data_IF_756752945076
#
_entry.id   IF_756752945076
#
_cell.length_a   1.000
_cell.length_b   1.000
_cell.length_c   1.000
_cell.angle_alpha   90.00
_cell.angle_beta   90.00
_cell.angle_gamma   90.00
#
_symmetry.space_group_name_H-M   'P 1'
#
loop_
_entity.id
_entity.type
_entity.pdbx_description
1 polymer ?
#
# COMPACT_ATOMS: atom_id res chain seq x y z
N UNK A 1 32.73 1.87 -49.45
CA UNK A 1 33.16 0.64 -49.20
C UNK A 1 32.93 0.86 -47.26
N UNK A 2 32.21 -0.01 -47.31
CA UNK A 2 31.74 -1.73 -47.38
C UNK A 2 31.02 -2.19 -47.01
N UNK A 3 29.70 -2.43 -47.52
CA UNK A 3 28.30 -2.86 -47.53
C UNK A 3 28.80 -4.22 -46.40
N UNK A 4 27.51 -4.47 -45.73
CA UNK A 4 27.24 -6.06 -45.40
C UNK A 4 26.28 -5.93 -44.06
N UNK A 5 25.51 -6.71 -43.63
CA UNK A 5 24.59 -7.17 -44.41
C UNK A 5 23.31 -7.94 -43.49
N UNK A 6 22.07 -7.97 -44.24
CA UNK A 6 20.84 -8.91 -43.35
C UNK A 6 21.15 -9.92 -42.53
N UNK A 7 20.74 -10.58 -41.49
CA UNK A 7 20.14 -11.66 -41.14
C UNK A 7 19.06 -11.47 -40.09
N UNK A 8 17.82 -11.63 -40.72
CA UNK A 8 16.94 -11.83 -40.85
C UNK A 8 16.11 -13.61 -40.61
N UNK A 9 16.07 -13.83 -39.28
CA UNK A 9 14.92 -14.82 -38.57
C UNK A 9 14.19 -14.86 -37.35
N UNK A 10 13.05 -14.50 -37.63
CA UNK A 10 12.22 -15.76 -37.77
C UNK A 10 11.98 -16.94 -36.66
N UNK A 11 11.46 -16.31 -35.42
CA UNK A 11 10.79 -17.31 -34.83
C UNK A 11 9.61 -17.10 -34.50
N UNK A 12 9.05 -17.83 -35.47
CA UNK A 12 7.30 -17.78 -35.70
C UNK A 12 6.90 -18.84 -34.93
N UNK A 13 5.80 -18.94 -34.19
CA UNK A 13 4.93 -19.82 -33.64
C UNK A 13 5.33 -20.77 -32.97
N UNK A 14 4.95 -20.67 -31.26
CA UNK A 14 4.73 -22.34 -31.16
C UNK A 14 3.27 -22.44 -31.18
N UNK A 15 2.15 -22.76 -31.89
CA UNK A 15 1.00 -23.17 -31.63
C UNK A 15 0.77 -24.06 -30.81
N UNK A 16 -0.14 -24.06 -30.52
CA UNK A 16 -0.94 -24.74 -29.89
C UNK A 16 -0.49 -26.96 -29.59
N UNK A 17 -0.91 -27.47 -28.52
CA UNK A 17 -1.27 -28.79 -27.85
C UNK A 17 -1.99 -28.20 -27.14
N UNK A 18 -3.43 -28.37 -27.61
CA UNK A 18 -3.99 -29.03 -26.78
C UNK A 18 -4.38 -30.42 -26.25
N UNK A 19 -4.51 -30.49 -25.48
CA UNK A 19 -4.58 -32.07 -24.67
C UNK A 19 -5.87 -31.80 -23.74
N UNK A 20 -7.43 -31.54 -24.15
CA UNK A 20 -7.61 -33.37 -23.47
C UNK A 20 -8.29 -33.47 -22.24
N UNK A 21 -9.66 -33.09 -21.77
CA UNK A 21 -10.20 -33.40 -20.98
C UNK A 21 -9.98 -34.68 -20.11
N UNK A 22 -9.86 -34.17 -18.72
CA UNK A 22 -9.94 -35.41 -18.11
C UNK A 22 -10.57 -35.29 -16.86
N UNK A 23 -12.05 -35.15 -16.81
CA UNK A 23 -12.92 -35.27 -16.36
C UNK A 23 -12.74 -36.42 -14.82
N UNK A 24 -12.50 -36.33 -14.28
CA UNK A 24 -12.86 -37.58 -13.20
C UNK A 24 -13.51 -36.77 -11.94
N UNK A 25 -14.38 -37.48 -11.64
CA UNK A 25 -15.55 -36.84 -10.15
C UNK A 25 -15.07 -37.72 -9.05
N UNK A 26 -14.52 -36.97 -8.25
CA UNK A 26 -14.35 -38.09 -6.69
C UNK A 26 -13.89 -36.93 -5.64
N UNK A 27 -14.70 -36.32 -4.71
CA UNK A 27 -15.44 -36.44 -3.82
C UNK A 27 -15.93 -35.59 -2.56
N UNK A 28 -17.36 -35.97 -2.43
CA UNK A 28 -17.89 -35.41 -1.51
C UNK A 28 -17.26 -35.62 -0.04
N UNK A 29 -16.02 -34.71 0.10
CA UNK A 29 -15.38 -34.52 1.59
C UNK A 29 -15.46 -33.34 1.79
N UNK A 30 -16.67 -32.56 2.49
CA UNK A 30 -17.00 -31.59 2.74
C UNK A 30 -16.95 -32.15 4.21
N UNK A 31 -15.94 -31.42 5.07
CA UNK A 31 -15.43 -31.07 6.68
C UNK A 31 -14.21 -29.96 6.68
N UNK A 32 -14.95 -28.88 7.02
CA UNK A 32 -13.73 -27.66 7.94
C UNK A 32 -13.01 -27.53 6.83
N UNK A 33 -12.57 -27.03 6.75
CA UNK A 33 -11.60 -25.80 6.33
C UNK A 33 -12.35 -24.08 6.80
N UNK A 34 -12.50 -24.56 7.78
CA UNK A 34 -12.88 -23.05 8.69
C UNK A 34 -11.08 -22.42 8.34
N UNK A 35 -10.97 -21.68 7.28
CA UNK A 35 -9.72 -20.74 7.40
C UNK A 35 -10.00 -19.91 9.07
N UNK A 36 -9.46 -20.40 10.28
CA UNK A 36 -8.78 -20.36 11.53
C UNK A 36 -9.26 -18.84 11.33
N UNK A 37 -10.52 -18.21 11.84
CA UNK A 37 -9.97 -16.78 11.93
C UNK A 37 -9.82 -16.82 13.55
N UNK A 38 -8.37 -16.95 13.28
CA UNK A 38 -7.26 -16.85 14.58
C UNK A 38 -7.99 -14.87 15.33
N UNK A 39 -8.30 -15.38 16.50
CA UNK A 39 -9.02 -14.08 17.06
C UNK A 39 -7.64 -12.84 17.16
N UNK A 40 -7.86 -12.30 15.74
CA UNK A 40 -5.96 -11.34 15.87
C UNK A 40 -6.38 -10.43 16.97
N UNK A 41 -6.02 -10.29 17.98
CA UNK A 41 -6.38 -9.07 19.01
C UNK A 41 -6.16 -7.85 18.57
N UNK A 42 -7.20 -7.52 17.90
CA UNK A 42 -7.47 -5.60 17.45
C UNK A 42 -6.59 -4.95 18.54
N UNK A 43 -5.55 -4.54 17.89
CA UNK A 43 -5.05 -3.11 18.87
C UNK A 43 -5.73 -2.18 19.21
N UNK A 44 -5.58 -2.03 20.59
CA UNK A 44 -6.24 -0.65 21.01
C UNK A 44 -6.30 0.69 20.19
N UNK A 45 -6.94 1.71 20.25
CA UNK A 45 -7.27 2.54 19.36
C UNK A 45 -5.96 3.26 19.29
N UNK A 46 -5.28 3.40 20.62
CA UNK A 46 -4.12 4.49 20.89
C UNK A 46 -3.01 3.96 19.64
N UNK A 47 -2.97 2.51 19.78
CA UNK A 47 -1.79 1.65 19.56
C UNK A 47 -2.28 1.53 17.62
N UNK A 48 -3.23 1.62 17.08
CA UNK A 48 -3.63 1.65 15.58
C UNK A 48 -3.07 3.19 14.98
N UNK A 49 -3.49 4.15 16.08
CA UNK A 49 -3.66 5.60 15.64
C UNK A 49 -1.72 5.42 15.79
N UNK A 50 -1.00 4.97 16.13
CA UNK A 50 0.45 5.15 16.33
C UNK A 50 1.52 4.32 14.82
N UNK A 51 0.61 3.21 14.70
CA UNK A 51 0.93 2.38 13.88
C UNK A 51 0.82 3.30 12.47
N UNK A 52 -0.27 4.34 12.09
CA UNK A 52 -0.30 4.75 10.73
C UNK A 52 0.52 5.67 10.38
N UNK A 53 1.00 6.67 11.85
CA UNK A 53 2.18 7.39 11.84
C UNK A 53 3.28 6.83 11.57
N UNK A 54 3.51 5.45 11.40
CA UNK A 54 4.61 5.19 11.36
C UNK A 54 5.30 5.14 10.10
N UNK A 55 4.06 4.87 8.75
CA UNK A 55 4.09 5.45 7.24
C UNK A 55 4.07 6.47 7.16
N UNK A 56 3.42 7.77 8.18
CA UNK A 56 3.50 9.08 7.78
C UNK A 56 5.25 9.69 7.70
N UNK A 57 5.63 8.63 8.55
CA UNK A 57 7.22 9.06 9.05
C UNK A 57 8.43 8.88 7.90
N UNK A 58 8.07 7.35 7.23
CA UNK A 58 8.63 7.14 5.87
C UNK A 58 8.36 8.09 4.89
N UNK A 59 6.57 8.62 4.98
CA UNK A 59 6.71 9.37 3.82
C UNK A 59 6.98 11.17 4.09
N UNK A 60 7.08 11.62 4.88
CA UNK A 60 7.80 12.30 5.49
C UNK A 60 9.53 12.45 5.08
N UNK A 61 10.41 11.78 5.22
CA UNK A 61 11.87 11.17 5.23
C UNK A 61 11.70 11.55 3.29
N UNK A 62 10.96 10.78 2.53
CA UNK A 62 10.95 10.37 1.25
C UNK A 62 10.13 12.12 0.82
N UNK A 63 9.60 12.86 1.18
CA UNK A 63 9.57 14.35 1.00
C UNK A 63 10.29 15.00 0.66
N UNK A 64 10.80 15.20 2.32
CA UNK A 64 12.07 16.02 2.34
C UNK A 64 13.62 15.30 1.38
N UNK A 65 13.37 14.12 1.16
CA UNK A 65 14.43 13.59 -0.04
C UNK A 65 14.24 13.74 -1.29
N UNK A 66 13.00 13.72 -1.52
CA UNK A 66 12.58 13.40 -3.15
C UNK A 66 11.92 15.11 -3.53
N UNK A 67 12.53 16.08 -2.61
CA UNK A 67 11.94 17.60 -3.79
C UNK A 67 10.59 17.57 -3.57
N UNK A 68 9.57 17.33 -2.54
CA UNK A 68 8.47 17.21 -1.88
C UNK A 68 7.31 16.59 -3.04
N UNK A 69 8.01 15.07 -4.15
CA UNK A 69 7.35 14.54 -4.58
C UNK A 69 6.81 13.24 -3.92
N UNK A 70 5.66 13.34 -4.27
CA UNK A 70 4.81 12.11 -3.79
C UNK A 70 4.76 10.99 -4.31
N UNK A 71 4.50 9.94 -3.34
CA UNK A 71 5.32 8.44 -3.87
C UNK A 71 4.09 7.98 -4.84
N UNK A 72 4.46 7.03 -6.11
CA UNK A 72 3.12 6.53 -6.61
C UNK A 72 2.13 5.71 -6.29
N UNK A 73 2.64 4.68 -4.81
CA UNK A 73 1.34 4.24 -3.93
C UNK A 73 2.24 3.56 -2.77
N UNK A 74 2.02 2.23 -1.95
CA UNK A 74 2.44 2.45 -0.59
C UNK A 74 4.23 1.48 -1.19
N UNK A 75 4.36 0.70 -2.38
CA UNK A 75 5.32 -0.13 -2.97
C UNK A 75 6.16 0.72 -3.09
N UNK A 76 5.99 1.92 -3.67
CA UNK A 76 6.92 2.36 -3.95
C UNK A 76 7.68 3.35 -2.71
N UNK A 77 7.00 4.01 -1.76
CA UNK A 77 7.15 4.46 -0.72
C UNK A 77 8.01 3.02 0.40
N UNK A 78 7.72 2.15 0.24
CA UNK A 78 8.43 1.04 1.02
C UNK A 78 9.65 0.24 0.14
N UNK A 79 9.59 0.59 -1.25
CA UNK A 79 10.56 -0.09 -1.71
C UNK A 79 11.78 0.84 -1.57
N UNK A 80 11.93 2.40 -1.65
CA UNK A 80 12.38 3.38 -1.14
C UNK A 80 12.82 3.12 0.15
N UNK A 81 12.09 3.45 1.11
CA UNK A 81 12.35 3.35 2.62
C UNK A 81 13.60 1.84 2.78
N UNK A 82 13.11 1.08 2.20
CA UNK A 82 14.33 -0.36 2.57
C UNK A 82 14.92 0.22 1.57
N UNK A 83 15.45 0.72 0.64
CA UNK A 83 16.67 1.03 -0.29
C UNK A 83 17.52 2.09 0.47
N UNK A 84 17.24 2.94 1.60
CA UNK A 84 17.81 3.97 1.92
C UNK A 84 19.44 3.40 2.38
N UNK A 85 20.81 4.35 2.73
CA UNK A 85 21.18 4.22 3.40
C UNK A 85 21.87 3.90 4.67
N UNK A 86 22.74 3.76 5.20
CA UNK A 86 22.65 3.55 7.04
C UNK A 86 22.65 4.87 7.35
N UNK A 87 22.82 5.93 7.01
CA UNK A 87 22.58 7.82 7.53
C UNK A 87 21.47 7.99 7.60
N UNK A 88 20.36 7.32 6.88
CA UNK A 88 18.79 7.24 6.47
C UNK A 88 18.21 6.30 7.45
N UNK A 89 18.67 5.10 7.61
CA UNK A 89 18.40 4.58 8.34
C UNK A 89 18.22 4.86 10.07
N UNK A 90 19.91 5.76 10.15
CA UNK A 90 20.03 6.14 11.56
C UNK A 90 18.41 6.98 12.15
N UNK A 91 18.08 8.14 11.18
CA UNK A 91 17.57 9.12 10.92
C UNK A 91 15.84 8.31 11.15
N UNK A 92 15.90 6.85 10.89
CA UNK A 92 14.41 6.42 11.11
C UNK A 92 14.64 5.50 12.94
N UNK A 93 15.53 5.09 12.70
CA UNK A 93 16.02 4.98 14.30
C UNK A 93 15.71 5.97 15.29
N UNK A 94 16.09 7.55 15.11
CA UNK A 94 15.75 8.31 16.39
C UNK A 94 14.51 8.88 16.15
N UNK A 95 13.93 8.66 15.02
CA UNK A 95 12.18 8.55 14.85
C UNK A 95 11.27 7.84 14.97
N UNK A 96 11.76 6.41 15.77
CA UNK A 96 11.29 5.29 16.21
C UNK A 96 10.53 4.42 15.46
N UNK A 97 11.15 4.69 13.88
CA UNK A 97 10.54 3.66 12.89
C UNK A 97 11.51 2.72 12.49
N UNK A 98 12.81 3.11 12.72
CA UNK A 98 14.09 2.35 12.39
C UNK A 98 13.34 0.75 12.37
N UNK A 99 13.77 -0.54 11.36
CA UNK A 99 13.41 -1.47 11.68
C UNK A 99 12.06 -2.20 11.22
N UNK A 100 10.94 -1.09 10.75
CA UNK A 100 10.04 -1.06 10.55
C UNK A 100 9.61 -0.97 9.15
N UNK A 101 10.61 -0.93 8.43
CA UNK A 101 10.59 -0.57 6.94
C UNK A 101 9.84 -1.46 6.60
N UNK A 102 9.54 -2.48 6.33
CA UNK A 102 8.86 -3.88 6.04
C UNK A 102 6.99 -4.09 6.52
N UNK A 103 6.91 -4.31 8.27
CA UNK A 103 6.54 -4.18 8.71
C UNK A 103 5.09 -2.91 8.67
N UNK A 104 5.58 -1.24 8.73
CA UNK A 104 4.86 -0.32 8.80
C UNK A 104 3.95 -0.22 7.86
N UNK A 105 3.84 -0.94 6.41
CA UNK A 105 3.04 -0.59 5.10
C UNK A 105 1.44 -1.83 5.00
N UNK A 106 1.33 -2.31 6.53
CA UNK A 106 0.60 -3.13 6.58
C UNK A 106 -0.32 -3.08 7.98
N UNK A 107 -1.71 -2.62 7.37
CA UNK A 107 -2.71 -2.19 8.88
C UNK A 107 -2.70 -3.33 9.78
N UNK A 108 -2.31 -3.21 11.01
CA UNK A 108 -2.97 -4.15 12.38
C UNK A 108 -3.71 -4.55 12.24
N UNK A 109 -5.17 -4.09 11.70
CA UNK A 109 -6.41 -3.84 12.14
C UNK A 109 -7.19 -4.79 11.04
N UNK A 110 -7.02 -4.10 9.55
CA UNK A 110 -7.80 -5.22 8.23
C UNK A 110 -6.89 -5.87 7.41
N UNK A 111 -5.49 -6.12 8.19
CA UNK A 111 -4.09 -6.46 7.55
C UNK A 111 -3.70 -6.33 6.02
N UNK A 112 -4.50 -5.02 5.42
CA UNK A 112 -4.14 -4.66 3.90
C UNK A 112 -3.23 -3.84 4.06
N UNK A 113 -2.59 -3.76 2.65
CA UNK A 113 -1.85 -2.70 3.12
C UNK A 113 -2.30 -1.14 2.85
N UNK A 114 -1.75 -0.42 3.82
CA UNK A 114 -2.02 1.21 3.56
C UNK A 114 -2.26 1.61 1.61
N UNK A 115 -3.46 2.43 1.50
CA UNK A 115 -3.13 3.27 0.56
C UNK A 115 -2.58 4.68 1.01
N UNK A 116 -1.19 4.75 -0.08
CA UNK A 116 -0.65 5.67 -0.07
C UNK A 116 -1.35 6.55 -1.26
N UNK A 117 -1.87 8.12 -1.23
CA UNK A 117 -2.35 8.68 -2.28
C UNK A 117 -2.66 9.96 -1.51
N UNK A 118 -2.68 10.95 -2.09
CA UNK A 118 -2.52 12.51 -1.99
C UNK A 118 -4.36 12.87 -1.94
N UNK A 119 -5.10 12.74 -1.06
CA UNK A 119 -6.65 13.05 -1.40
C UNK A 119 -6.75 14.53 -0.23
N UNK A 120 -7.13 15.77 -1.55
CA UNK A 120 -7.31 17.23 -0.53
C UNK A 120 -8.75 16.59 0.09
N UNK A 121 -9.11 17.18 1.39
CA UNK A 121 -10.02 17.24 2.20
C UNK A 121 -10.75 18.13 1.93
N UNK A 122 -9.97 19.46 1.15
CA UNK A 122 -11.29 20.36 1.23
C UNK A 122 -10.92 21.61 2.35
N UNK A 123 -10.35 21.22 3.70
CA UNK A 123 -10.72 21.25 4.55
C UNK A 123 -9.15 22.03 5.25
N UNK A 124 -8.79 23.65 5.12
CA UNK A 124 -7.36 24.09 5.45
C UNK A 124 -7.31 23.17 6.80
N UNK A 125 -7.82 23.47 7.75
CA UNK A 125 -7.22 22.62 9.42
C UNK A 125 -6.81 21.39 8.70
N UNK A 126 -7.10 20.57 8.35
CA UNK A 126 -6.86 18.95 7.96
C UNK A 126 -5.70 19.03 6.97
N UNK A 127 -5.69 19.93 5.81
CA UNK A 127 -4.92 19.61 4.86
C UNK A 127 -4.96 18.27 3.89
N UNK A 128 -4.03 17.40 3.33
CA UNK A 128 -4.54 16.75 2.94
C UNK A 128 -4.41 15.10 3.51
N UNK A 129 -5.09 14.30 3.17
CA UNK A 129 -5.35 13.15 3.39
C UNK A 129 -3.76 12.17 2.42
N UNK A 130 -2.97 11.59 3.52
CA UNK A 130 -1.43 10.94 2.83
C UNK A 130 -1.20 9.92 2.35
N UNK A 131 -1.93 8.97 3.67
CA UNK A 131 -2.22 7.35 3.52
C UNK A 131 -3.20 7.40 4.33
N UNK A 132 -4.48 5.88 3.95
CA UNK A 132 -5.66 5.24 4.63
C UNK A 132 -5.22 4.19 4.56
N UNK A 133 -6.29 3.75 5.27
CA UNK A 133 -6.72 1.94 5.53
C UNK A 133 -7.36 1.79 4.11
N UNK A 134 -7.32 0.30 3.79
CA UNK A 134 -7.62 -0.14 2.48
C UNK A 134 -9.43 -0.43 2.67
N UNK A 135 -9.93 -1.01 3.40
CA UNK A 135 -10.83 -1.47 4.09
C UNK A 135 -11.20 -0.99 5.01
N UNK A 136 -10.56 -0.66 6.01
CA UNK A 136 -11.11 -0.09 7.82
C UNK A 136 -12.19 -1.64 8.46
N UNK A 137 -12.53 -0.71 9.58
CA UNK A 137 -13.42 -1.60 10.68
C UNK A 137 -14.34 -0.96 10.78
N UNK A 138 -15.46 -1.27 10.94
CA UNK A 138 -17.15 -0.28 11.66
C UNK A 138 -17.42 0.65 10.03
N UNK A 139 -17.29 0.46 9.33
CA UNK A 139 -17.65 1.95 8.47
C UNK A 139 -16.52 2.93 8.43
N UNK A 140 -15.77 2.96 9.04
CA UNK A 140 -14.29 3.77 9.19
C UNK A 140 -13.13 3.13 9.12
N UNK A 141 -12.08 4.47 9.02
CA UNK A 141 -11.27 4.13 8.52
C UNK A 141 -9.72 4.79 9.10
N UNK A 142 -9.23 4.92 9.91
CA UNK A 142 -8.03 5.52 10.38
C UNK A 142 -7.48 6.06 8.98
N UNK A 143 -6.71 7.25 8.81
CA UNK A 143 -6.28 8.14 8.08
C UNK A 143 -5.20 9.35 8.55
N UNK A 144 -3.99 9.77 7.80
CA UNK A 144 -3.14 10.32 8.26
C UNK A 144 -2.86 11.24 7.35
N UNK A 145 -3.23 12.63 8.24
CA UNK A 145 -3.09 13.51 7.03
C UNK A 145 -1.58 14.44 6.74
N UNK A 146 -1.30 15.04 5.89
CA UNK A 146 0.31 15.36 5.55
C UNK A 146 0.30 16.54 6.87
N UNK A 147 -0.07 16.92 7.31
CA UNK A 147 0.32 17.73 9.41
C UNK A 147 0.56 16.47 10.05
N UNK A 148 0.70 14.76 9.57
CA UNK A 148 0.95 13.73 10.59
C UNK A 148 0.21 13.28 11.67
N UNK A 149 -1.16 14.61 11.41
CA UNK A 149 -2.58 13.70 12.21
C UNK A 149 -2.97 13.02 12.05
N UNK A 150 -3.19 11.67 12.58
CA UNK A 150 -3.89 10.55 12.14
C UNK A 150 -4.88 10.42 13.17
N UNK A 151 -5.92 9.83 12.65
CA UNK A 151 -7.51 10.14 12.95
C UNK A 151 -8.54 8.91 12.49
N UNK A 152 -9.66 8.36 12.94
CA UNK A 152 -10.59 7.87 12.18
C UNK A 152 -11.71 8.17 11.67
N UNK A 153 -11.84 8.28 10.44
CA UNK A 153 -12.85 9.03 9.31
C UNK A 153 -14.03 7.79 9.03
N UNK A 154 -15.27 8.28 9.03
CA UNK A 154 -15.85 7.47 8.59
C UNK A 154 -15.66 7.66 6.98
N UNK A 155 -16.32 6.65 6.12
CA UNK A 155 -15.90 6.04 5.10
C UNK A 155 -16.66 7.02 4.27
N UNK A 156 -17.56 7.32 4.44
CA UNK A 156 -18.36 8.04 3.26
C UNK A 156 -17.91 9.55 3.51
N UNK A 157 -17.07 10.18 4.25
CA UNK A 157 -16.64 11.20 4.28
C UNK A 157 -15.26 10.97 3.48
N UNK A 158 -14.60 10.08 3.37
CA UNK A 158 -13.31 9.26 3.20
C UNK A 158 -14.16 9.58 0.90
N UNK A 159 -14.82 8.66 0.80
CA UNK A 159 -15.33 9.20 -0.55
C UNK A 159 -16.10 9.84 -0.98
N UNK A 160 -16.26 10.72 -0.23
CA UNK A 160 -16.46 12.35 -0.45
C UNK A 160 -15.26 12.87 -1.01
N UNK A 161 -13.65 12.93 -0.45
CA UNK A 161 -12.88 13.65 -0.64
C UNK A 161 -12.11 12.94 -1.74
N UNK A 162 -12.50 11.49 -2.21
CA UNK A 162 -12.13 11.25 -3.28
C UNK A 162 -12.86 11.36 -4.42
N UNK A 163 -13.78 11.52 -4.44
CA UNK A 163 -14.55 11.91 -5.46
C UNK A 163 -14.30 13.24 -5.85
N UNK A 164 -14.25 14.25 -5.00
CA UNK A 164 -13.92 15.58 -5.31
C UNK A 164 -12.71 16.12 -5.83
N UNK A 165 -11.42 15.34 -5.88
CA UNK A 165 -10.43 15.04 -5.99
C UNK A 165 -10.35 14.48 -7.72
N UNK A 166 -11.10 13.76 -7.87
CA UNK A 166 -11.13 13.46 -9.23
C UNK A 166 -11.45 14.36 -10.31
N UNK A 167 -12.36 15.31 -9.62
CA UNK A 167 -13.41 16.28 -10.24
C UNK A 167 -12.50 17.84 -10.50
N UNK A 168 -11.02 17.51 -9.75
CA UNK A 168 -10.13 19.04 -10.35
C UNK A 168 -9.28 18.76 -11.16
N UNK A 169 -9.20 17.11 -11.37
CA UNK A 169 -7.91 17.02 -12.59
C UNK A 169 -8.48 17.36 -14.24
#
# INVERSE_FOLDING_TARGET
MQRMHLKIERFLLNKTRAVAYLAIVFGIGGLFFQPGCGSQKVLPPPQQRQHIQEIFHFYLVHKMRNQSTFPTDAEALKTWAVAQSDTEKEMFVRMGIGGKEESAFISPRDQQPYLVQKIPTGDPMFGAVVALEQEGVDGKRFVVFDSGRAEEIEEQQIKSWMKKSKSKK
#
